data_IF_437695195921
#
_entry.id   IF_437695195921
#
_cell.length_a   1.000
_cell.length_b   1.000
_cell.length_c   1.000
_cell.angle_alpha   90.00
_cell.angle_beta   90.00
_cell.angle_gamma   90.00
#
_symmetry.space_group_name_H-M   'P 1'
#
loop_
_entity.id
_entity.type
_entity.pdbx_description
1 polymer ?
#
# COMPACT_ATOMS: atom_id res chain seq x y z
N UNK A 1 -0.08 -10.01 -29.24
CA UNK A 1 -1.55 -9.77 -28.53
C UNK A 1 -1.22 -8.76 -28.21
N UNK A 2 -0.46 -9.38 -26.81
CA UNK A 2 -0.70 -7.92 -25.65
C UNK A 2 0.39 -6.30 -26.03
N UNK A 3 1.01 -6.75 -26.70
CA UNK A 3 1.71 -5.37 -27.15
C UNK A 3 0.59 -4.77 -28.12
N UNK A 4 0.10 -5.13 -28.51
CA UNK A 4 -0.56 -4.31 -29.65
C UNK A 4 -1.86 -3.95 -29.08
N UNK A 5 -2.44 -5.03 -28.69
CA UNK A 5 -3.67 -3.98 -27.40
C UNK A 5 -3.62 -3.27 -26.13
N UNK A 6 -2.27 -2.88 -26.34
CA UNK A 6 -1.50 -2.08 -25.34
C UNK A 6 -1.23 -0.85 -25.88
N UNK A 7 -0.57 -0.83 -27.14
CA UNK A 7 -0.33 0.30 -27.92
C UNK A 7 -1.55 0.82 -28.31
N UNK A 8 -2.70 0.54 -28.67
CA UNK A 8 -3.76 0.78 -29.48
C UNK A 8 -4.70 0.69 -28.56
N UNK A 9 -4.48 0.61 -27.65
CA UNK A 9 -5.54 0.44 -26.37
C UNK A 9 -6.93 1.69 -26.36
N UNK A 10 -6.91 3.17 -27.05
CA UNK A 10 -7.59 4.09 -27.20
C UNK A 10 -8.40 3.58 -28.23
N UNK A 11 -8.05 3.14 -29.68
CA UNK A 11 -8.73 2.95 -30.61
C UNK A 11 -9.41 1.86 -30.54
N UNK A 12 -8.77 0.40 -29.67
CA UNK A 12 -9.60 -0.63 -29.50
C UNK A 12 -11.04 -0.17 -28.48
N UNK A 13 -10.76 0.68 -27.25
CA UNK A 13 -11.40 1.29 -26.57
C UNK A 13 -13.00 1.70 -27.23
N UNK A 14 -12.86 2.44 -28.34
CA UNK A 14 -13.70 3.76 -28.75
C UNK A 14 -14.46 2.36 -30.07
N UNK A 15 -13.61 1.23 -30.44
CA UNK A 15 -14.48 0.69 -31.35
C UNK A 15 -14.02 1.84 -32.67
N UNK A 16 -13.21 2.21 -32.90
CA UNK A 16 -12.83 3.13 -34.09
C UNK A 16 -11.83 2.21 -34.80
N UNK A 17 -11.03 0.81 -34.29
CA UNK A 17 -10.39 -0.17 -35.16
C UNK A 17 -10.20 -1.38 -34.62
N UNK A 18 -10.70 -2.48 -35.05
CA UNK A 18 -10.79 -3.96 -34.66
C UNK A 18 -9.34 -4.44 -35.15
N UNK A 19 -8.88 -5.29 -34.07
CA UNK A 19 -7.43 -5.56 -34.69
C UNK A 19 -7.40 -7.29 -34.40
N UNK A 20 -7.23 -7.97 -35.58
CA UNK A 20 -7.50 -9.37 -35.22
C UNK A 20 -6.15 -10.16 -35.24
N UNK A 21 -5.56 -10.62 -34.56
CA UNK A 21 -4.18 -11.71 -34.47
C UNK A 21 -4.63 -13.18 -34.04
N UNK A 22 -4.65 -14.24 -35.50
CA UNK A 22 -4.96 -15.41 -35.20
C UNK A 22 -6.37 -15.78 -35.34
N UNK A 23 -7.42 -14.93 -36.13
CA UNK A 23 -9.09 -14.78 -35.86
C UNK A 23 -9.12 -14.72 -34.64
N UNK A 24 -8.45 -14.13 -33.48
CA UNK A 24 -8.85 -13.61 -32.21
C UNK A 24 -9.01 -11.87 -31.76
N UNK A 25 -9.75 -11.54 -31.73
CA UNK A 25 -10.19 -10.08 -32.02
C UNK A 25 -8.80 -9.54 -30.32
N UNK A 26 -8.23 -8.74 -30.75
CA UNK A 26 -7.92 -7.88 -29.34
C UNK A 26 -8.73 -6.91 -28.90
N UNK A 27 -8.77 -7.59 -27.58
CA UNK A 27 -9.44 -6.15 -26.17
C UNK A 27 -8.57 -5.42 -25.80
N UNK A 28 -9.37 -3.97 -25.32
CA UNK A 28 -8.12 -2.93 -25.09
C UNK A 28 -7.57 -3.24 -23.85
N UNK A 29 -6.55 -3.01 -22.55
CA UNK A 29 -6.48 -3.86 -21.03
C UNK A 29 -7.34 -3.06 -20.30
N UNK A 30 -8.14 -3.77 -19.34
CA UNK A 30 -8.92 -2.87 -18.51
C UNK A 30 -9.03 -3.57 -16.99
N UNK A 31 -8.69 -2.37 -16.26
CA UNK A 31 -7.79 -2.85 -14.90
C UNK A 31 -9.04 -2.48 -13.72
N UNK A 32 -9.78 -3.38 -12.68
CA UNK A 32 -10.34 -3.41 -11.54
C UNK A 32 -9.93 -2.27 -10.86
N UNK A 33 -10.23 -0.87 -10.69
CA UNK A 33 -10.45 0.05 -9.92
C UNK A 33 -10.78 0.06 -8.58
N UNK A 34 -10.50 0.95 -7.29
CA UNK A 34 -10.53 0.54 -6.12
C UNK A 34 -11.75 1.53 -5.92
N UNK A 35 -12.45 0.25 -4.83
CA UNK A 35 -13.48 1.22 -4.61
C UNK A 35 -13.54 0.40 -3.20
N UNK A 36 -13.46 1.53 -2.36
CA UNK A 36 -13.60 1.68 -0.74
C UNK A 36 -13.95 2.92 -0.42
N UNK A 37 -13.65 2.52 0.80
CA UNK A 37 -14.23 4.18 1.86
C UNK A 37 -12.23 4.60 2.43
N UNK A 38 -12.42 5.77 2.28
CA UNK A 38 -11.33 6.76 2.71
C UNK A 38 -10.69 5.87 4.25
N UNK A 39 -9.35 5.36 3.94
CA UNK A 39 -8.36 5.16 5.19
C UNK A 39 -8.53 5.46 6.26
N UNK A 40 -8.87 6.86 6.48
CA UNK A 40 -9.23 7.23 8.21
C UNK A 40 -10.73 6.90 8.59
N UNK A 41 -11.74 7.30 7.37
CA UNK A 41 -13.03 6.75 7.74
C UNK A 41 -13.45 5.61 7.09
N UNK A 42 -13.01 4.16 7.97
CA UNK A 42 -13.56 3.52 7.36
C UNK A 42 -14.15 2.62 7.13
N UNK A 43 -15.62 3.25 8.12
CA UNK A 43 -16.83 2.83 7.94
C UNK A 43 -18.09 3.65 7.49
N UNK A 44 -16.75 4.77 6.47
CA UNK A 44 -17.57 5.86 5.50
C UNK A 44 -17.92 4.79 4.33
N UNK A 45 -18.51 6.23 3.30
CA UNK A 45 -19.06 5.73 1.98
C UNK A 45 -17.78 5.01 1.12
N UNK A 46 -17.94 3.76 0.36
CA UNK A 46 -17.51 3.77 -0.30
C UNK A 46 -16.81 4.60 -1.69
N UNK A 47 -16.01 5.20 -1.87
CA UNK A 47 -15.61 6.17 -3.30
C UNK A 47 -15.08 5.19 -4.21
N UNK A 48 -14.99 5.53 -5.60
CA UNK A 48 -14.15 4.94 -6.55
C UNK A 48 -12.74 6.06 -7.02
N UNK A 49 -11.94 5.25 -6.23
CA UNK A 49 -10.24 5.68 -6.05
C UNK A 49 -9.65 6.02 -7.83
N UNK A 50 -10.81 6.77 -8.35
CA UNK A 50 -10.04 7.56 -9.93
C UNK A 50 -10.19 8.90 -10.03
N UNK A 51 -9.04 9.44 -10.04
CA UNK A 51 -9.26 10.87 -10.25
C UNK A 51 -9.24 11.28 -11.87
N UNK A 52 -9.80 12.27 -12.56
CA UNK A 52 -9.51 12.66 -13.98
C UNK A 52 -8.63 13.89 -13.66
N UNK A 53 -8.09 13.88 -15.18
CA UNK A 53 -6.43 14.97 -15.44
C UNK A 53 -6.42 15.89 -16.57
N UNK A 54 -7.05 16.91 -15.96
CA UNK A 54 -7.04 18.22 -16.68
C UNK A 54 -5.91 18.99 -16.21
N UNK A 55 -4.98 18.77 -16.76
CA UNK A 55 -3.85 19.45 -16.43
C UNK A 55 -2.93 20.76 -17.50
N UNK A 56 -2.61 21.62 -17.31
CA UNK A 56 -1.66 22.24 -18.09
C UNK A 56 -0.73 23.57 -17.67
N UNK A 57 0.47 23.60 -18.20
CA UNK A 57 1.85 24.22 -17.52
C UNK A 57 2.14 24.34 -18.37
N UNK A 58 2.40 25.93 -18.54
CA UNK A 58 3.60 26.37 -19.51
C UNK A 58 3.40 25.57 -21.58
N UNK A 59 2.28 25.60 -21.58
CA UNK A 59 1.73 25.48 -22.53
C UNK A 59 1.66 23.60 -22.80
N UNK A 60 2.10 22.75 -22.43
CA UNK A 60 1.97 21.41 -21.93
C UNK A 60 0.86 21.10 -20.97
N UNK A 61 0.20 19.71 -21.86
CA UNK A 61 -0.83 19.79 -21.16
C UNK A 61 -1.37 17.97 -20.81
N UNK A 62 -1.74 17.66 -20.13
CA UNK A 62 -1.99 16.19 -19.73
C UNK A 62 -3.74 15.94 -19.26
N UNK A 63 -4.21 15.48 -20.52
CA UNK A 63 -5.18 15.09 -20.37
C UNK A 63 -5.67 13.19 -19.82
N UNK A 64 -6.54 12.85 -19.18
CA UNK A 64 -6.51 11.04 -19.03
C UNK A 64 -7.32 10.88 -17.57
N UNK A 65 -6.51 10.29 -16.20
CA UNK A 65 -7.16 9.58 -15.36
C UNK A 65 -5.85 9.14 -14.50
N UNK A 66 -5.51 9.02 -13.09
CA UNK A 66 -5.27 8.16 -12.35
C UNK A 66 -5.91 7.91 -11.12
N UNK A 67 -5.77 6.62 -11.06
CA UNK A 67 -6.24 5.48 -10.50
C UNK A 67 -5.59 4.82 -9.28
N UNK A 68 -6.43 4.33 -8.28
CA UNK A 68 -5.82 3.26 -7.90
C UNK A 68 -6.19 1.31 -8.27
N UNK A 69 -5.61 0.57 -8.37
CA UNK A 69 -5.32 -0.80 -8.71
C UNK A 69 -6.57 -1.87 -7.20
N UNK A 70 -7.50 -2.20 -7.67
CA UNK A 70 -8.33 -2.83 -6.51
C UNK A 70 -6.97 -4.00 -5.75
N UNK A 71 -6.53 -4.72 -6.47
CA UNK A 71 -5.55 -5.83 -6.55
C UNK A 71 -3.98 -5.50 -6.86
N UNK A 72 -3.26 -5.69 -6.25
CA UNK A 72 -1.57 -5.53 -6.76
C UNK A 72 -2.38 -6.48 -7.75
N UNK A 73 -1.22 -6.14 -8.90
CA UNK A 73 -1.89 -6.87 -10.54
C UNK A 73 -0.32 -6.37 -11.27
N UNK A 74 1.12 -7.23 -11.34
CA UNK A 74 1.64 -7.07 -12.26
C UNK A 74 1.72 -6.63 -13.67
N UNK A 75 2.49 -5.84 -14.02
CA UNK A 75 2.13 -4.82 -15.33
C UNK A 75 0.90 -4.02 -15.56
N UNK A 76 0.41 -4.10 -14.31
CA UNK A 76 -1.13 -3.13 -14.50
C UNK A 76 -0.66 -1.91 -13.68
N UNK A 77 0.23 -1.74 -12.71
CA UNK A 77 0.68 -0.17 -12.08
C UNK A 77 1.33 0.42 -13.32
N UNK A 78 1.48 1.79 -12.78
CA UNK A 78 2.42 2.63 -13.53
C UNK A 78 1.26 3.79 -14.38
N UNK A 79 2.41 4.28 -15.27
CA UNK A 79 1.58 5.10 -16.27
C UNK A 79 1.34 5.12 -17.61
N UNK A 80 1.00 5.30 -18.15
CA UNK A 80 0.73 5.34 -19.89
C UNK A 80 0.80 6.53 -20.83
N UNK A 81 1.10 6.71 -20.81
CA UNK A 81 1.21 8.30 -21.89
C UNK A 81 1.35 8.22 -23.61
N UNK A 82 0.08 8.67 -23.78
CA UNK A 82 -0.08 8.76 -25.26
C UNK A 82 0.05 10.17 -25.67
N UNK A 83 0.17 9.78 -27.24
CA UNK A 83 0.02 11.07 -27.86
C UNK A 83 -1.29 10.52 -29.04
N UNK A 84 -1.25 11.55 -29.71
CA UNK A 84 -2.83 11.55 -30.62
C UNK A 84 -3.41 10.02 -30.50
N UNK A 85 -3.56 9.54 -29.38
CA UNK A 85 -4.15 8.78 -29.12
C UNK A 85 -3.56 6.95 -29.00
N UNK A 86 -2.16 7.52 -29.28
CA UNK A 86 -1.20 6.63 -29.78
C UNK A 86 -0.06 6.05 -28.46
N UNK A 87 -0.03 5.34 -27.45
CA UNK A 87 1.00 5.15 -26.83
C UNK A 87 2.10 5.22 -27.07
N UNK A 88 3.12 5.89 -26.51
CA UNK A 88 4.61 6.96 -26.65
C UNK A 88 5.24 5.97 -25.66
N UNK A 89 4.89 6.22 -24.48
CA UNK A 89 5.90 5.75 -22.93
C UNK A 89 4.81 4.64 -22.23
N UNK A 90 5.39 3.79 -21.75
CA UNK A 90 4.77 2.53 -20.61
C UNK A 90 3.95 1.81 -21.79
N UNK A 91 3.83 1.34 -22.89
CA UNK A 91 3.22 0.52 -23.46
C UNK A 91 3.68 -1.03 -23.08
N UNK A 92 3.01 -1.98 -23.59
CA UNK A 92 3.57 -3.43 -23.59
C UNK A 92 3.76 -3.87 -21.85
N UNK A 93 4.85 -4.36 -21.80
CA UNK A 93 5.55 -4.51 -20.31
C UNK A 93 6.33 -3.29 -19.94
N UNK A 94 6.43 -2.37 -20.53
CA UNK A 94 7.56 -1.71 -20.00
C UNK A 94 6.14 -0.52 -19.67
N UNK A 95 6.38 0.25 -18.22
CA UNK A 95 5.40 1.20 -17.67
C UNK A 95 5.96 2.50 -17.09
N UNK A 96 6.01 3.62 -17.21
CA UNK A 96 6.84 4.54 -17.12
C UNK A 96 6.01 5.39 -15.20
N UNK A 97 7.34 4.89 -14.56
CA UNK A 97 6.91 5.30 -12.99
C UNK A 97 7.93 6.85 -12.62
N UNK A 98 7.11 7.79 -12.69
CA UNK A 98 7.98 9.02 -12.46
C UNK A 98 7.87 8.99 -10.84
N UNK A 99 9.32 8.94 -10.88
CA UNK A 99 9.72 8.75 -8.92
C UNK A 99 8.77 9.84 -8.13
N UNK A 100 8.70 11.02 -8.45
CA UNK A 100 7.62 12.42 -8.05
C UNK A 100 6.16 12.14 -7.68
N UNK A 101 5.97 10.90 -9.15
CA UNK A 101 4.43 10.31 -7.97
C UNK A 101 4.24 8.89 -7.69
N UNK A 102 5.25 8.48 -8.12
CA UNK A 102 5.23 7.04 -7.42
C UNK A 102 5.70 6.50 -6.28
N UNK A 103 6.69 7.34 -5.89
CA UNK A 103 8.23 7.36 -5.23
C UNK A 103 8.75 6.26 -5.30
N UNK A 104 9.72 5.82 -4.09
CA UNK A 104 10.28 4.50 -4.25
C UNK A 104 9.70 3.47 -4.68
N UNK A 105 10.45 2.37 -5.61
CA UNK A 105 9.96 1.16 -6.01
C UNK A 105 10.05 0.54 -4.66
N UNK A 106 8.86 -0.78 -4.93
CA UNK A 106 8.28 -1.67 -3.94
C UNK A 106 7.24 -0.99 -3.21
N UNK A 107 6.98 0.51 -3.00
CA UNK A 107 6.03 0.89 -1.93
C UNK A 107 4.68 0.58 -2.19
N UNK A 108 3.74 0.73 -1.71
CA UNK A 108 2.18 0.40 -1.92
C UNK A 108 1.89 1.26 -2.88
N UNK A 109 1.86 2.84 -3.17
CA UNK A 109 2.28 3.47 -4.49
C UNK A 109 2.09 2.89 -5.40
N UNK A 110 3.77 2.65 -5.54
CA UNK A 110 4.29 2.09 -6.51
C UNK A 110 3.76 0.83 -7.13
N UNK A 111 2.92 0.23 -6.56
CA UNK A 111 2.64 -0.83 -7.11
C UNK A 111 1.27 -1.21 -7.30
N UNK A 112 0.35 -0.17 -7.06
CA UNK A 112 -1.18 0.11 -6.76
C UNK A 112 -1.10 1.27 -7.61
N UNK A 113 -0.93 2.66 -7.60
CA UNK A 113 -0.89 3.20 -8.69
C UNK A 113 -1.07 2.97 -10.06
N UNK A 114 -1.97 3.65 -10.81
CA UNK A 114 -1.45 3.51 -12.60
C UNK A 114 -2.67 4.46 -13.19
N UNK A 115 -2.24 4.81 -14.62
CA UNK A 115 -3.15 5.88 -14.97
C UNK A 115 -2.67 5.66 -16.48
N UNK A 116 -3.63 6.81 -17.11
CA UNK A 116 -3.46 7.04 -18.81
C UNK A 116 -3.71 8.55 -19.06
N UNK A 117 -2.71 8.67 -19.69
CA UNK A 117 -2.67 10.30 -19.85
C UNK A 117 -2.00 10.13 -21.14
N UNK A 118 -3.25 11.03 -21.92
CA UNK A 118 -2.71 12.30 -23.29
C UNK A 118 -1.88 13.05 -23.32
N UNK A 119 -1.14 12.86 -23.82
CA UNK A 119 0.11 14.62 -23.76
C UNK A 119 -0.32 15.49 -24.99
N UNK A 120 -0.25 16.57 -24.68
CA UNK A 120 -0.05 17.67 -25.55
C UNK A 120 1.08 18.67 -25.38
N UNK A 121 1.37 19.46 -26.62
CA UNK A 121 2.90 20.33 -26.73
C UNK A 121 4.28 19.64 -26.51
N UNK A 122 3.79 18.38 -26.08
CA UNK A 122 5.28 17.70 -26.17
C UNK A 122 5.87 16.76 -27.77
N UNK A 123 7.09 16.81 -27.83
CA UNK A 123 7.63 16.20 -29.41
C UNK A 123 8.12 14.94 -28.91
N UNK A 124 7.40 14.03 -29.61
CA UNK A 124 7.95 12.74 -29.74
C UNK A 124 8.91 12.26 -30.10
N UNK A 125 10.31 11.95 -29.22
CA UNK A 125 11.67 11.20 -29.80
C UNK A 125 11.40 10.58 -31.40
N UNK A 126 12.53 10.85 -31.76
CA UNK A 126 12.97 10.16 -33.38
C UNK A 126 12.47 8.65 -32.87
N UNK A 127 13.31 7.78 -31.91
CA UNK A 127 12.99 6.40 -32.13
C UNK A 127 11.50 6.40 -31.48
N UNK A 128 10.54 7.10 -31.04
CA UNK A 128 9.33 6.87 -30.97
C UNK A 128 8.94 6.06 -29.85
N UNK A 129 9.90 5.90 -28.26
CA UNK A 129 9.96 5.75 -27.31
C UNK A 129 9.83 6.42 -26.05
N UNK A 130 9.54 8.30 -26.61
CA UNK A 130 9.50 8.74 -25.62
C UNK A 130 9.40 10.34 -26.15
N UNK A 131 9.42 10.99 -25.00
CA UNK A 131 9.22 12.78 -25.33
C UNK A 131 10.74 13.78 -25.46
N UNK A 132 10.82 14.42 -25.98
CA UNK A 132 12.04 15.16 -26.35
C UNK A 132 12.38 15.84 -25.02
N UNK A 133 10.89 16.73 -24.67
CA UNK A 133 11.08 17.32 -23.37
C UNK A 133 11.05 16.53 -21.68
N UNK A 134 12.03 16.00 -21.24
CA UNK A 134 11.84 14.96 -19.75
C UNK A 134 12.23 16.18 -18.91
N UNK A 135 12.47 17.28 -18.64
CA UNK A 135 12.62 18.37 -17.65
C UNK A 135 11.29 18.59 -17.64
N UNK A 136 10.40 19.25 -19.12
CA UNK A 136 9.25 19.60 -18.83
C UNK A 136 8.19 18.70 -18.40
N UNK A 137 8.08 16.95 -18.54
CA UNK A 137 7.37 16.13 -18.70
C UNK A 137 7.68 16.13 -17.06
N UNK A 138 8.90 15.91 -16.02
CA UNK A 138 8.80 16.04 -15.12
C UNK A 138 8.12 17.01 -14.54
N UNK A 139 8.17 18.47 -14.93
CA UNK A 139 7.68 19.43 -14.20
C UNK A 139 6.01 19.13 -14.27
N UNK A 140 5.63 18.64 -15.71
CA UNK A 140 4.35 18.32 -15.40
C UNK A 140 3.57 17.03 -14.32
N UNK A 141 4.57 15.95 -14.30
CA UNK A 141 4.13 15.01 -13.57
C UNK A 141 4.33 15.84 -11.83
N UNK A 142 4.93 16.73 -11.46
CA UNK A 142 5.54 17.08 -10.16
C UNK A 142 3.78 18.38 -9.93
N UNK A 143 2.86 18.55 -11.52
CA UNK A 143 2.30 20.18 -10.75
C UNK A 143 1.17 18.52 -10.76
N UNK A 144 1.00 18.02 -11.54
CA UNK A 144 -0.21 16.31 -11.22
C UNK A 144 -0.07 15.78 -10.11
N UNK A 145 1.09 15.71 -9.56
CA UNK A 145 1.31 15.28 -8.12
C UNK A 145 0.47 16.13 -6.72
N UNK A 146 0.84 17.11 -6.82
CA UNK A 146 0.39 18.58 -6.18
C UNK A 146 -0.88 18.71 -6.20
N UNK A 147 -1.55 18.13 -7.30
CA UNK A 147 -2.72 18.25 -7.74
C UNK A 147 -3.77 17.36 -6.48
N UNK A 148 -3.21 15.67 -7.19
CA UNK A 148 -3.69 14.74 -6.43
C UNK A 148 -3.38 14.53 -5.03
N UNK A 149 -2.61 15.96 -4.19
CA UNK A 149 -2.21 15.89 -2.92
C UNK A 149 -3.38 16.70 -2.28
N UNK A 150 -3.56 17.87 -3.04
CA UNK A 150 -4.64 19.10 -2.60
C UNK A 150 -6.20 18.77 -2.30
N UNK A 151 -6.25 17.33 -3.09
CA UNK A 151 -7.63 16.50 -2.82
C UNK A 151 -8.34 16.11 -1.87
N UNK A 152 -9.35 16.48 -1.60
CA UNK A 152 -9.67 16.06 -0.25
C UNK A 152 -11.05 14.95 -0.42
N UNK A 153 -10.71 13.40 -0.28
CA UNK A 153 -10.05 12.58 0.44
C UNK A 153 -8.74 12.81 -0.18
N UNK A 154 -7.34 12.21 -0.49
CA UNK A 154 -5.98 12.50 -1.18
C UNK A 154 -6.01 11.28 -1.96
N UNK A 155 -6.15 11.16 -3.03
CA UNK A 155 -5.81 10.09 -3.72
C UNK A 155 -4.69 9.32 -3.43
N UNK A 156 -3.59 9.80 -3.50
CA UNK A 156 -2.05 9.56 -3.04
C UNK A 156 -2.25 8.90 -1.62
N UNK A 157 -2.51 9.92 -0.80
CA UNK A 157 -2.86 9.37 0.46
C UNK A 157 -3.26 8.04 1.13
N UNK A 158 -4.64 7.67 0.23
CA UNK A 158 -5.29 6.59 0.36
C UNK A 158 -4.33 5.05 -0.62
N UNK A 159 -3.31 5.74 -1.22
CA UNK A 159 -2.84 4.67 -1.76
C UNK A 159 -1.98 4.50 -1.09
N UNK A 160 -1.25 5.33 -0.11
CA UNK A 160 -0.12 5.31 0.66
C UNK A 160 -0.75 3.90 1.98
N UNK A 161 -1.86 4.55 2.36
CA UNK A 161 -2.34 4.32 3.43
C UNK A 161 -3.10 2.81 3.98
N UNK A 162 -4.43 3.10 2.23
CA UNK A 162 -4.98 1.84 2.36
C UNK A 162 -4.57 0.36 2.39
N UNK A 163 -5.19 -0.48 2.90
CA UNK A 163 -4.21 -1.60 3.55
C UNK A 163 -6.13 -2.99 3.62
N UNK A 164 -6.19 -3.47 2.40
CA UNK A 164 -7.51 -4.37 2.31
C UNK A 164 -7.12 -5.45 2.95
N UNK A 165 -7.60 -5.72 4.23
CA UNK A 165 -7.33 -6.38 5.06
C UNK A 165 -8.74 -7.66 4.57
N UNK A 166 -8.37 -8.67 4.23
CA UNK A 166 -9.20 -9.70 3.91
C UNK A 166 -9.85 -10.25 5.32
N UNK A 167 -11.17 -10.47 5.16
CA UNK A 167 -12.01 -11.33 6.62
C UNK A 167 -11.13 -12.41 6.94
N UNK A 168 -10.19 -13.05 6.37
CA UNK A 168 -9.38 -14.04 6.49
C UNK A 168 -8.18 -13.92 7.69
N UNK A 169 -7.75 -13.06 7.32
CA UNK A 169 -6.43 -11.93 8.33
C UNK A 169 -7.50 -11.56 9.89
N UNK A 170 -8.06 -11.21 9.77
CA UNK A 170 -9.23 -10.74 10.94
C UNK A 170 -9.46 -12.22 11.76
N UNK A 171 -10.13 -12.94 11.45
CA UNK A 171 -10.60 -14.11 11.61
C UNK A 171 -8.98 -15.01 11.94
N UNK A 172 -7.51 -14.73 11.39
CA UNK A 172 -6.68 -15.55 11.96
C UNK A 172 -6.15 -14.82 13.36
N UNK A 173 -6.15 -13.44 13.39
CA UNK A 173 -5.81 -12.32 14.39
C UNK A 173 -6.20 -12.68 15.52
N UNK A 174 -7.94 -12.78 15.32
CA UNK A 174 -9.08 -13.49 16.25
C UNK A 174 -8.62 -14.51 16.84
N UNK A 175 -8.48 -15.73 16.54
CA UNK A 175 -8.12 -17.04 16.81
C UNK A 175 -6.85 -16.90 17.61
N UNK A 176 -5.51 -16.34 16.77
CA UNK A 176 -4.51 -16.32 17.65
C UNK A 176 -4.53 -14.98 18.86
N UNK A 177 -5.09 -14.43 19.20
CA UNK A 177 -5.58 -13.74 20.23
C UNK A 177 -6.13 -14.64 21.28
N UNK A 178 -7.28 -14.87 20.83
CA UNK A 178 -8.32 -16.19 21.88
C UNK A 178 -7.50 -17.21 22.67
N UNK A 179 -6.35 -17.43 21.48
CA UNK A 179 -5.28 -18.78 21.99
C UNK A 179 -4.64 -18.04 22.55
N UNK A 180 -3.82 -16.76 22.58
CA UNK A 180 -3.43 -16.34 23.79
C UNK A 180 -3.85 -16.10 25.30
N UNK A 181 -5.08 -15.69 24.63
CA UNK A 181 -5.84 -15.45 26.21
C UNK A 181 -6.38 -16.90 26.87
N UNK A 182 -6.38 -17.72 26.40
CA UNK A 182 -6.90 -19.12 26.83
C UNK A 182 -5.43 -19.47 27.42
N UNK A 183 -4.17 -19.23 26.46
CA UNK A 183 -2.88 -19.89 27.43
C UNK A 183 -2.39 -18.77 28.55
N UNK A 184 -2.61 -17.52 28.56
CA UNK A 184 -2.89 -16.99 30.19
C UNK A 184 -3.56 -16.69 31.15
N UNK A 185 -5.05 -17.54 30.74
CA UNK A 185 -5.93 -17.91 31.81
C UNK A 185 -5.80 -19.29 32.32
N UNK A 186 -4.28 -20.27 32.42
CA UNK A 186 -4.13 -21.17 33.02
C UNK A 186 -3.72 -21.21 34.21
N UNK A 187 -4.50 -21.52 35.26
CA UNK A 187 -3.46 -21.40 36.73
C UNK A 187 -2.47 -22.21 37.14
N UNK A 188 -1.15 -21.80 36.44
CA UNK A 188 -0.67 -22.64 36.76
C UNK A 188 1.10 -21.95 37.62
N UNK A 189 0.67 -21.04 37.83
CA UNK A 189 1.69 -20.28 38.36
C UNK A 189 1.50 -19.81 40.23
N UNK A 190 0.17 -19.79 40.57
CA UNK A 190 0.07 -19.29 42.33
C UNK A 190 0.63 -20.55 42.80
N UNK A 191 0.45 -21.79 42.74
CA UNK A 191 0.99 -22.82 43.45
C UNK A 191 2.51 -22.69 43.72
N UNK A 192 3.49 -22.43 42.84
CA UNK A 192 4.58 -22.34 43.34
C UNK A 192 4.82 -21.15 44.20
N UNK A 193 4.04 -19.71 43.77
CA UNK A 193 4.55 -18.61 44.47
C UNK A 193 4.01 -18.99 46.22
N UNK A 194 3.32 -19.82 46.30
CA UNK A 194 2.51 -19.71 47.53
C UNK A 194 3.43 -21.29 48.43
N UNK A 195 4.05 -21.99 47.52
CA UNK A 195 5.43 -22.86 48.16
C UNK A 195 6.83 -22.18 48.45
N UNK A 196 6.98 -20.74 48.00
CA UNK A 196 8.24 -20.13 47.90
C UNK A 196 7.77 -18.78 49.01
N UNK A 197 6.47 -18.86 49.24
CA UNK A 197 6.31 -17.74 50.64
C UNK A 197 6.33 -18.60 52.10
N UNK A 198 6.15 -19.57 52.04
CA UNK A 198 5.77 -20.67 52.96
C UNK A 198 7.28 -20.76 53.58
N UNK A 199 7.75 -21.20 52.64
CA UNK A 199 9.41 -21.64 53.02
C UNK A 199 10.14 -20.28 53.22
N UNK A 200 9.77 -19.30 52.97
CA UNK A 200 10.75 -17.95 53.15
C UNK A 200 10.33 -17.54 54.60
N UNK A 201 8.94 -17.81 54.93
CA UNK A 201 8.08 -17.55 56.37
C UNK A 201 9.41 -18.02 57.46
N UNK A 202 9.06 -19.66 56.82
CA UNK A 202 9.75 -20.51 57.93
C UNK A 202 11.31 -20.36 58.38
N UNK A 203 11.70 -19.59 56.82
CA UNK A 203 13.02 -19.37 57.30
C UNK A 203 13.74 -18.22 58.13
N UNK A 204 12.69 -17.19 58.30
CA UNK A 204 12.39 -15.89 59.03
C UNK A 204 12.05 -16.62 60.24
N UNK A 205 11.20 -17.37 60.57
CA UNK A 205 11.18 -17.79 61.96
C UNK A 205 12.38 -18.50 62.25
N UNK A 206 12.97 -18.93 61.76
CA UNK A 206 14.12 -19.89 62.40
C UNK A 206 15.05 -19.16 62.72
N UNK A 207 15.37 -17.84 62.01
CA UNK A 207 16.40 -16.91 62.06
C UNK A 207 16.59 -16.50 63.24
N UNK A 208 14.80 -15.73 63.46
CA UNK A 208 14.69 -15.31 64.86
C UNK A 208 14.48 -15.66 66.03
N UNK A 209 14.37 -17.48 66.22
CA UNK A 209 14.54 -18.16 67.14
C UNK A 209 16.11 -18.31 67.74
N UNK A 210 17.25 -18.51 66.94
CA UNK A 210 18.00 -18.37 66.85
C UNK A 210 19.03 -17.47 67.66
N UNK A 211 18.69 -15.88 67.02
CA UNK A 211 19.26 -14.91 67.62
C UNK A 211 18.20 -14.89 69.29
N UNK A 212 17.11 -14.77 69.50
CA UNK A 212 17.21 -15.21 70.60
C UNK A 212 18.29 -16.18 71.66
N UNK A 213 18.22 -17.26 71.23
CA UNK A 213 19.00 -18.17 71.95
C UNK A 213 20.63 -17.61 72.23
N UNK A 214 20.88 -16.97 71.35
CA UNK A 214 22.67 -16.26 71.41
C UNK A 214 22.18 -14.89 72.53
N UNK A 215 21.42 -13.60 72.20
CA UNK A 215 21.05 -13.30 73.36
C UNK A 215 21.10 -13.95 74.96
N UNK A 216 19.89 -14.65 75.41
CA UNK A 216 20.23 -15.30 75.85
C UNK A 216 22.01 -15.85 76.82
N UNK A 217 22.31 -16.36 75.49
CA UNK A 217 23.52 -17.25 76.25
C UNK A 217 24.87 -16.04 76.65
N UNK A 218 24.54 -15.53 76.14
CA UNK A 218 25.16 -13.63 76.68
C UNK A 218 25.08 -13.23 77.54
N UNK A 219 23.87 -13.44 78.13
CA UNK A 219 23.65 -13.00 79.24
C UNK A 219 23.70 -13.58 80.55
N UNK A 220 24.08 -14.61 80.36
CA UNK A 220 24.58 -15.86 81.53
C UNK A 220 25.97 -16.41 81.91
N UNK A 221 26.98 -15.21 80.89
CA UNK A 221 28.18 -15.03 81.17
C UNK A 221 28.60 -14.15 81.88
N UNK A 222 27.73 -13.15 81.76
CA UNK A 222 28.17 -11.99 82.59
C UNK A 222 27.76 -11.94 84.20
#
# INVERSE_FOLDING_TARGET
KRHLSSIYRNFLRSGEVEIFVNETLLEAPNYNILKAPFYKTPDGENILWKKEIDFEIDGYKAKGFIAILDKIQNGANGLVLMRRGRVIVGGGDERYFPSVLFGQSGSFRYRRLFGELELEGFEVSFNKNGFREEEDLYMLMEGIRDELKADEPSLLSQTDNYRQRGKEHYEKISKTIKKDLEKKSKPKQLSRQVSAVESNVNNTQYIQKNEEKIIKAEALDS
#
